data_IF_812215220022
#
_entry.id   IF_812215220022
#
_cell.length_a   1.000
_cell.length_b   1.000
_cell.length_c   1.000
_cell.angle_alpha   90.00
_cell.angle_beta   90.00
_cell.angle_gamma   90.00
#
_symmetry.space_group_name_H-M   'P 1'
#
loop_
_entity.id
_entity.type
_entity.pdbx_description
1 polymer ?
#
# COMPACT_ATOMS: atom_id res chain seq x y z
N UNK A 1 -42.80 -51.47 53.08
CA UNK A 1 -41.67 -51.51 52.05
C UNK A 1 -41.12 -50.27 51.15
N UNK A 2 -40.29 -49.44 51.64
CA UNK A 2 -39.67 -48.47 51.57
C UNK A 2 -39.11 -48.50 49.95
N UNK A 3 -39.28 -47.64 49.03
CA UNK A 3 -38.39 -47.51 47.82
C UNK A 3 -38.21 -46.22 47.39
N UNK A 4 -36.93 -45.94 47.56
CA UNK A 4 -36.22 -44.42 47.61
C UNK A 4 -35.79 -44.82 45.85
N UNK A 5 -36.15 -43.56 45.22
CA UNK A 5 -35.11 -43.32 43.74
C UNK A 5 -35.47 -41.79 43.10
N UNK A 6 -34.56 -40.94 43.35
CA UNK A 6 -33.88 -39.95 42.51
C UNK A 6 -35.15 -38.91 41.68
N UNK A 7 -35.47 -37.78 42.22
CA UNK A 7 -35.77 -36.54 41.04
C UNK A 7 -33.96 -36.40 40.13
N UNK A 8 -34.62 -36.45 39.44
CA UNK A 8 -33.66 -36.07 37.97
C UNK A 8 -34.24 -34.42 37.39
N UNK A 9 -33.78 -33.69 37.72
CA UNK A 9 -33.95 -32.41 37.40
C UNK A 9 -32.86 -31.88 35.93
N UNK A 10 -33.67 -32.37 34.92
CA UNK A 10 -32.99 -32.11 33.57
C UNK A 10 -32.75 -30.42 33.30
N UNK A 11 -31.74 -29.42 34.01
CA UNK A 11 -31.71 -28.33 33.49
C UNK A 11 -31.03 -28.57 32.45
N UNK A 12 -31.48 -28.03 31.44
CA UNK A 12 -31.12 -27.29 30.05
C UNK A 12 -30.72 -26.10 30.04
N UNK A 13 -29.14 -26.21 30.06
CA UNK A 13 -28.29 -24.92 30.05
C UNK A 13 -28.27 -24.73 28.77
N UNK A 14 -29.19 -23.98 27.80
CA UNK A 14 -29.02 -24.10 26.41
C UNK A 14 -27.63 -22.52 26.28
N UNK A 15 -26.85 -22.66 26.56
CA UNK A 15 -25.36 -21.95 26.15
C UNK A 15 -26.12 -21.27 24.91
N UNK A 16 -26.68 -20.07 25.09
CA UNK A 16 -26.53 -19.14 23.91
C UNK A 16 -25.27 -18.57 23.87
N UNK A 17 -24.11 -19.48 22.80
CA UNK A 17 -23.02 -18.82 22.39
C UNK A 17 -23.13 -17.65 21.27
N UNK A 18 -23.04 -16.23 22.06
CA UNK A 18 -23.42 -14.56 21.65
C UNK A 18 -21.74 -15.09 20.75
N UNK A 19 -21.64 -15.27 19.54
CA UNK A 19 -20.61 -15.24 18.77
C UNK A 19 -21.01 -13.99 19.01
N UNK A 20 -19.67 -13.28 19.63
CA UNK A 20 -19.40 -11.83 19.21
C UNK A 20 -19.49 -12.04 17.54
N UNK A 21 -19.23 -10.53 17.19
CA UNK A 21 -19.25 -10.63 15.58
C UNK A 21 -17.74 -10.60 15.06
N UNK A 22 -17.29 -11.96 14.41
CA UNK A 22 -16.33 -11.81 14.27
C UNK A 22 -15.59 -10.61 13.55
N UNK A 23 -15.49 -9.54 13.91
CA UNK A 23 -14.43 -8.44 13.94
C UNK A 23 -13.62 -9.09 12.69
N UNK A 24 -13.71 -9.38 11.64
CA UNK A 24 -12.76 -10.01 10.60
C UNK A 24 -11.61 -9.34 11.33
N UNK A 25 -10.29 -10.14 10.97
CA UNK A 25 -8.79 -10.10 11.16
C UNK A 25 -8.38 -9.77 10.12
N UNK A 26 -9.21 -8.67 9.62
CA UNK A 26 -8.56 -7.75 8.13
C UNK A 26 -8.22 -7.03 8.69
N UNK A 27 -6.55 -7.36 9.28
CA UNK A 27 -5.22 -6.22 9.62
C UNK A 27 -5.72 -5.55 8.40
N UNK A 28 -6.04 -4.47 8.06
CA UNK A 28 -6.12 -3.38 7.08
C UNK A 28 -7.32 -4.20 5.97
N UNK A 29 -8.02 -2.91 5.90
CA UNK A 29 -9.49 -3.23 4.80
C UNK A 29 -9.19 -4.00 3.41
N UNK A 30 -9.78 -4.87 3.33
CA UNK A 30 -9.04 -6.04 1.80
C UNK A 30 -9.16 -4.71 0.68
N UNK A 31 -9.92 -3.55 0.63
CA UNK A 31 -9.53 -2.58 -0.44
C UNK A 31 -7.82 -2.21 -0.33
N UNK A 32 -7.61 -1.35 1.19
CA UNK A 32 -6.56 -1.06 1.56
C UNK A 32 -5.53 -1.87 1.34
N UNK A 33 -5.69 -3.39 1.71
CA UNK A 33 -4.42 -4.13 1.36
C UNK A 33 -4.29 -4.28 -0.55
N UNK A 34 -5.19 -4.50 -1.10
CA UNK A 34 -5.06 -4.14 -2.46
C UNK A 34 -4.43 -3.22 -3.00
N UNK A 35 -4.86 -1.82 -2.60
CA UNK A 35 -4.02 -0.98 -3.18
C UNK A 35 -2.63 -0.59 -2.70
N UNK A 36 -2.47 -1.22 -1.89
CA UNK A 36 -0.84 -0.87 -0.88
C UNK A 36 -0.53 -2.35 -2.07
N UNK A 37 -0.69 -3.41 -2.32
CA UNK A 37 -0.11 -4.25 -3.56
C UNK A 37 -0.24 -3.25 -4.48
N UNK A 38 -1.00 -3.05 -5.65
CA UNK A 38 -1.27 -2.25 -6.62
C UNK A 38 0.15 -1.24 -6.43
N UNK A 39 -0.12 -0.41 -5.39
CA UNK A 39 1.27 0.62 -5.33
C UNK A 39 2.52 0.33 -5.59
N UNK A 40 2.68 -1.35 -4.74
CA UNK A 40 3.88 -2.15 -4.69
C UNK A 40 4.74 -2.41 -6.40
N UNK A 41 3.37 -2.81 -6.77
CA UNK A 41 3.58 -3.80 -8.18
C UNK A 41 3.95 -2.15 -8.92
N UNK A 42 3.37 -1.31 -8.96
CA UNK A 42 3.43 0.55 -9.65
C UNK A 42 4.85 0.73 -9.47
N UNK A 43 5.43 0.62 -8.19
CA UNK A 43 6.51 1.19 -7.73
C UNK A 43 7.59 0.48 -8.56
N UNK A 44 7.48 -1.18 -8.42
CA UNK A 44 8.68 -1.79 -9.07
C UNK A 44 8.63 -1.52 -10.79
N UNK A 45 7.09 -1.31 -11.08
CA UNK A 45 7.32 -1.68 -12.74
C UNK A 45 7.54 -0.02 -13.12
N UNK A 46 7.76 1.10 -12.31
CA UNK A 46 8.05 2.35 -12.74
C UNK A 46 9.32 2.69 -12.54
N UNK A 47 10.17 1.54 -11.57
CA UNK A 47 11.49 1.84 -10.91
C UNK A 47 12.32 0.80 -12.11
N UNK A 48 11.58 -0.09 -12.92
CA UNK A 48 12.16 -0.77 -14.06
C UNK A 48 12.36 -0.12 -14.98
N UNK A 49 11.13 0.53 -15.41
CA UNK A 49 11.21 1.90 -16.30
C UNK A 49 12.18 3.15 -16.28
N UNK A 50 12.55 3.20 -15.31
CA UNK A 50 13.19 4.60 -15.34
C UNK A 50 14.74 4.51 -14.89
N UNK A 51 14.96 3.17 -14.90
CA UNK A 51 16.06 2.13 -15.01
C UNK A 51 16.57 2.04 -16.65
N UNK A 52 16.05 2.25 -17.58
CA UNK A 52 15.61 2.16 -19.16
C UNK A 52 15.77 3.74 -19.47
N UNK A 53 16.01 4.74 -18.83
CA UNK A 53 16.45 6.08 -19.56
C UNK A 53 17.87 6.53 -19.51
N UNK A 54 17.84 6.80 -20.48
CA UNK A 54 19.32 7.14 -21.12
C UNK A 54 19.85 8.01 -19.86
N UNK A 55 21.19 7.58 -19.31
CA UNK A 55 21.91 8.63 -18.57
C UNK A 55 23.00 9.00 -18.83
N UNK A 56 23.44 9.80 -20.12
CA UNK A 56 24.74 9.92 -20.30
C UNK A 56 24.57 11.16 -19.97
N UNK A 57 23.98 12.16 -20.20
CA UNK A 57 23.71 13.29 -20.00
C UNK A 57 23.26 13.39 -18.50
N UNK A 58 24.18 14.48 -17.55
CA UNK A 58 24.50 14.51 -16.38
C UNK A 58 23.08 15.03 -15.57
N UNK A 59 22.26 16.25 -16.67
CA UNK A 59 21.12 16.57 -16.04
C UNK A 59 20.30 15.31 -15.80
N UNK A 60 19.81 14.23 -16.93
CA UNK A 60 19.42 13.59 -16.94
C UNK A 60 19.38 12.54 -15.93
N UNK A 61 20.48 12.21 -15.86
CA UNK A 61 21.44 11.28 -14.84
C UNK A 61 20.68 11.84 -13.16
N UNK A 62 21.03 13.28 -12.83
CA UNK A 62 20.73 13.57 -11.58
C UNK A 62 19.18 13.69 -11.13
N UNK A 63 18.31 13.95 -12.66
CA UNK A 63 16.73 13.80 -12.26
C UNK A 63 16.37 12.13 -12.31
N UNK A 64 16.94 11.06 -12.70
CA UNK A 64 16.87 9.60 -12.57
C UNK A 64 16.89 9.60 -11.23
N UNK A 65 18.03 9.95 -10.60
CA UNK A 65 18.20 9.64 -9.27
C UNK A 65 17.50 10.32 -8.55
N UNK A 66 16.65 11.37 -9.08
CA UNK A 66 15.62 12.41 -7.78
C UNK A 66 14.61 11.55 -7.87
N UNK A 67 14.03 10.61 -9.03
CA UNK A 67 12.85 10.19 -9.53
C UNK A 67 12.69 8.84 -8.53
N UNK A 68 14.12 8.03 -9.05
CA UNK A 68 14.29 7.02 -7.59
C UNK A 68 14.58 7.18 -6.59
N UNK A 69 15.02 8.55 -5.81
CA UNK A 69 14.44 9.04 -4.74
C UNK A 69 13.57 9.21 -3.91
N UNK A 70 12.73 9.58 -4.78
CA UNK A 70 11.22 9.47 -4.86
C UNK A 70 10.45 8.91 -4.98
N UNK A 71 10.45 7.95 -5.46
CA UNK A 71 10.20 6.26 -5.66
C UNK A 71 10.49 5.30 -4.55
N UNK A 72 11.85 5.10 -4.00
CA UNK A 72 12.14 5.03 -2.39
C UNK A 72 11.15 5.51 -1.42
N UNK A 73 10.79 7.16 -1.22
CA UNK A 73 10.31 7.26 -0.23
C UNK A 73 8.49 6.82 -0.11
N UNK A 74 8.07 7.03 -1.25
CA UNK A 74 6.71 6.37 -1.41
C UNK A 74 6.31 4.88 -1.20
N UNK A 75 7.48 3.47 -1.49
CA UNK A 75 7.59 2.70 -1.01
C UNK A 75 7.67 2.74 0.58
N UNK A 76 8.67 2.96 0.99
CA UNK A 76 9.29 3.35 2.93
C UNK A 76 7.46 3.67 3.34
N UNK A 77 7.00 4.72 2.99
CA UNK A 77 5.32 5.17 3.32
C UNK A 77 4.60 3.73 3.03
N UNK A 78 4.73 2.99 1.90
CA UNK A 78 3.82 1.36 1.57
C UNK A 78 3.86 0.86 2.96
N UNK A 79 5.16 0.71 3.50
CA UNK A 79 6.05 -0.43 4.31
C UNK A 79 5.88 0.05 5.64
N UNK A 80 5.83 1.24 5.57
CA UNK A 80 5.48 1.86 7.27
C UNK A 80 3.71 1.50 7.81
N UNK A 81 3.37 1.82 6.42
CA UNK A 81 1.71 1.67 6.55
C UNK A 81 1.42 -0.39 6.82
N UNK A 82 1.99 -1.15 6.21
CA UNK A 82 1.84 -1.95 6.58
C UNK A 82 2.77 -2.65 7.84
N UNK A 83 3.37 -2.12 8.19
CA UNK A 83 3.66 -2.48 10.02
C UNK A 83 2.56 -1.83 10.76
N UNK A 84 2.09 -0.58 10.61
CA UNK A 84 0.60 -0.76 11.16
C UNK A 84 -0.48 -1.42 11.22
N UNK A 85 -0.39 -1.54 9.95
CA UNK A 85 -2.01 -2.42 10.16
C UNK A 85 -1.33 -3.66 10.31
N UNK A 86 -0.50 -4.58 10.78
CA UNK A 86 -0.40 -6.44 11.06
C UNK A 86 -0.14 -5.46 12.40
N UNK A 87 0.14 -4.87 13.07
CA UNK A 87 0.47 -4.24 14.27
C UNK A 87 -1.30 -3.96 14.81
N UNK A 88 -2.22 -4.65 14.30
CA UNK A 88 -4.18 -3.70 14.23
C UNK A 88 -3.57 -2.13 14.55
N UNK A 89 -3.08 -1.41 13.95
CA UNK A 89 -3.48 0.59 14.01
C UNK A 89 -3.78 0.30 12.61
N UNK A 90 -4.66 1.62 12.57
CA UNK A 90 -4.79 2.35 11.40
C UNK A 90 -3.91 2.87 10.94
N UNK A 91 -3.78 3.03 9.56
CA UNK A 91 -2.66 3.63 8.69
C UNK A 91 -2.35 4.55 8.92
N UNK A 92 -1.04 5.09 9.30
CA UNK A 92 -0.77 6.55 9.40
C UNK A 92 -1.00 7.18 8.57
N UNK A 93 -1.74 8.75 8.95
CA UNK A 93 -1.70 9.82 8.03
C UNK A 93 -0.50 10.43 7.36
N UNK A 94 0.56 10.40 8.17
CA UNK A 94 1.81 10.80 7.64
C UNK A 94 2.57 10.02 6.88
N UNK A 95 2.55 8.63 6.68
CA UNK A 95 3.08 7.15 6.14
C UNK A 95 2.03 7.19 4.57
N UNK A 96 0.68 7.88 4.95
CA UNK A 96 0.01 7.89 3.15
C UNK A 96 0.69 9.53 2.49
N UNK A 97 0.84 10.14 3.53
CA UNK A 97 1.22 11.48 2.82
C UNK A 97 2.65 11.02 2.14
N UNK A 98 3.48 9.94 2.69
CA UNK A 98 4.49 10.69 2.58
C UNK A 98 4.65 9.92 0.68
N UNK A 99 3.80 8.39 0.64
CA UNK A 99 3.43 7.90 -0.25
C UNK A 99 2.96 8.75 -1.63
N UNK A 100 2.20 9.54 -1.20
CA UNK A 100 2.06 10.93 -2.17
C UNK A 100 2.89 11.70 -2.64
N UNK A 101 3.45 12.38 -1.70
CA UNK A 101 4.93 13.48 -2.01
C UNK A 101 6.07 12.37 -2.43
N UNK A 102 6.40 11.56 -2.63
CA UNK A 102 7.06 10.38 -2.80
C UNK A 102 7.04 10.16 -4.61
N UNK A 103 5.93 9.79 -4.62
CA UNK A 103 5.11 9.94 -6.11
C UNK A 103 5.73 11.00 -7.09
N UNK A 104 4.60 12.40 -6.45
CA UNK A 104 4.91 13.41 -6.67
C UNK A 104 6.18 13.95 -7.34
N UNK A 105 7.21 13.92 -6.14
CA UNK A 105 8.79 14.18 -6.08
C UNK A 105 8.91 13.30 -7.45
N UNK A 106 9.16 11.75 -7.76
CA UNK A 106 9.52 11.27 -8.86
C UNK A 106 8.91 11.80 -10.49
N UNK A 107 7.76 12.08 -10.59
CA UNK A 107 7.06 12.68 -10.98
C UNK A 107 7.49 13.62 -11.55
N UNK A 108 7.66 15.14 -10.05
CA UNK A 108 8.14 16.28 -11.03
C UNK A 108 9.70 16.17 -11.67
N UNK A 109 11.02 15.14 -10.70
CA UNK A 109 11.87 14.22 -11.83
C UNK A 109 11.66 13.88 -13.10
N UNK A 110 11.00 13.06 -13.45
CA UNK A 110 10.75 12.51 -14.34
C UNK A 110 10.28 13.97 -15.69
N UNK A 111 9.33 14.63 -15.66
CA UNK A 111 8.75 15.97 -16.02
C UNK A 111 10.08 16.77 -16.22
N UNK A 112 10.96 16.70 -16.00
CA UNK A 112 12.11 17.89 -15.73
C UNK A 112 13.06 17.37 -17.12
N UNK A 113 12.82 15.94 -17.25
CA UNK A 113 14.09 15.59 -18.27
C UNK A 113 13.50 15.81 -19.50
N UNK A 114 14.49 17.04 -20.70
CA UNK A 114 14.27 17.27 -21.51
C UNK A 114 15.51 16.97 -22.66
N UNK A 115 16.23 15.56 -22.36
CA UNK A 115 16.81 15.30 -23.12
C UNK A 115 16.30 14.85 -24.55
N UNK A 116 16.01 15.10 -25.79
CA UNK A 116 15.85 14.37 -26.97
C UNK A 116 15.89 12.32 -26.53
N UNK A 117 17.09 12.21 -26.53
CA UNK A 117 17.37 10.89 -26.83
C UNK A 117 16.77 9.64 -25.52
N UNK A 118 16.58 10.72 -24.34
CA UNK A 118 15.64 10.00 -23.62
C UNK A 118 14.61 10.09 -23.17
N UNK A 119 13.89 10.68 -24.47
CA UNK A 119 12.13 10.87 -24.47
C UNK A 119 11.04 10.03 -24.20
N UNK A 120 11.72 8.56 -25.57
CA UNK A 120 10.35 7.41 -25.22
C UNK A 120 10.58 6.68 -23.97
N UNK A 121 11.86 6.41 -23.55
CA UNK A 121 12.04 6.08 -22.19
C UNK A 121 11.07 7.15 -20.88
N UNK A 122 11.16 8.08 -20.91
CA UNK A 122 11.01 8.99 -20.21
C UNK A 122 9.29 8.98 -20.20
N UNK A 123 8.71 8.93 -21.47
CA UNK A 123 7.29 8.72 -21.86
C UNK A 123 6.70 7.67 -20.67
N UNK A 124 7.48 6.37 -21.50
CA UNK A 124 7.56 4.90 -21.07
C UNK A 124 7.30 5.28 -19.16
N UNK A 125 8.37 5.91 -17.91
CA UNK A 125 8.53 5.49 -17.02
C UNK A 125 7.12 6.63 -16.43
N UNK A 126 6.68 7.42 -17.27
CA UNK A 126 5.46 8.54 -17.21
C UNK A 126 4.51 7.60 -16.86
N UNK A 127 4.22 7.20 -18.06
CA UNK A 127 3.27 6.27 -18.33
C UNK A 127 2.94 5.08 -16.44
N UNK A 128 4.13 4.60 -16.72
CA UNK A 128 3.90 4.07 -15.51
C UNK A 128 3.62 4.45 -14.14
N UNK A 129 4.38 5.52 -13.89
CA UNK A 129 4.40 6.64 -12.83
C UNK A 129 2.98 6.88 -12.61
N UNK A 130 1.88 7.14 -13.64
CA UNK A 130 0.50 7.69 -13.83
C UNK A 130 -0.26 6.51 -13.11
N UNK A 131 0.08 5.58 -13.87
CA UNK A 131 -0.91 4.03 -12.69
C UNK A 131 -0.19 4.15 -11.37
N UNK A 132 1.14 4.17 -10.79
CA UNK A 132 1.44 4.41 -9.49
C UNK A 132 0.74 5.00 -9.02
N UNK A 133 0.54 6.54 -9.53
CA UNK A 133 -0.21 7.58 -8.75
C UNK A 133 -1.61 7.41 -8.34
N UNK A 134 -2.19 6.54 -9.35
CA UNK A 134 -3.64 6.43 -9.18
C UNK A 134 -3.71 5.38 -8.00
N UNK A 135 -2.98 4.59 -7.81
CA UNK A 135 -2.49 3.67 -6.54
C UNK A 135 -2.45 4.11 -5.38
N UNK A 136 -1.58 5.05 -5.61
CA UNK A 136 -0.84 5.84 -4.09
C UNK A 136 -1.75 6.47 -3.53
N UNK A 137 -2.79 7.11 -4.56
CA UNK A 137 -4.03 7.88 -4.06
C UNK A 137 -5.45 7.26 -3.48
N UNK A 138 -5.56 5.31 -4.09
CA UNK A 138 -6.25 4.61 -3.22
C UNK A 138 -5.67 4.62 -2.01
N UNK A 139 -4.43 4.23 -2.02
CA UNK A 139 -4.27 4.45 -0.46
C UNK A 139 -4.06 5.16 0.25
N UNK A 140 -4.02 6.60 -0.16
CA UNK A 140 -4.67 7.76 0.72
C UNK A 140 -6.27 7.41 1.20
N UNK A 141 -7.24 7.38 0.37
CA UNK A 141 -8.58 7.19 0.39
C UNK A 141 -9.13 6.14 0.85
N UNK A 142 -8.34 4.86 1.00
CA UNK A 142 -8.79 3.16 1.61
C UNK A 142 -8.60 3.04 2.54
N UNK A 143 -7.25 3.42 2.97
CA UNK A 143 -6.38 3.03 4.18
C UNK A 143 -6.51 3.86 5.65
N UNK A 144 -7.05 3.94 6.01
CA UNK A 144 -7.93 4.96 7.11
C UNK A 144 -8.35 3.92 8.38
#
# INVERSE_FOLDING_TARGET
>A
MVRILSVVCTLFLAAFSVAAPLSVRQVGDAQCNEDRANTVAGLVATNAAVKQIDTTDPATASAVQAAQAGLKSAGQGIAAIAVALVAGQNAPAADRAQVGAGLTAAQTALTGITDPAASDAVTAALGKLATTITAGEAVAADCN
#
